data_IF_994875356903
#
_entry.id   IF_994875356903
#
_cell.length_a   1.000
_cell.length_b   1.000
_cell.length_c   1.000
_cell.angle_alpha   90.00
_cell.angle_beta   90.00
_cell.angle_gamma   90.00
#
_symmetry.space_group_name_H-M   'P 1'
#
loop_
_entity.id
_entity.type
_entity.pdbx_description
1 polymer ?
#
# COMPACT_ATOMS: atom_id res chain seq x y z
N UNK A 1 -5.50 -10.61 -14.75
CA UNK A 1 -5.27 -9.40 -14.99
C UNK A 1 -6.74 -8.78 -15.55
N UNK A 2 -7.35 -7.86 -13.91
CA UNK A 2 -8.55 -7.38 -14.03
C UNK A 2 -8.38 -6.05 -14.60
N UNK A 3 -9.59 -5.59 -15.65
CA UNK A 3 -9.78 -4.01 -15.63
C UNK A 3 -9.82 -3.14 -14.74
N UNK A 4 -8.95 -2.55 -14.57
CA UNK A 4 -8.52 -1.11 -13.70
C UNK A 4 -10.00 0.11 -13.81
N UNK A 5 -11.09 -0.44 -13.11
CA UNK A 5 -12.14 0.70 -12.71
C UNK A 5 -11.56 1.86 -12.06
N UNK A 6 -10.62 2.46 -10.85
CA UNK A 6 -10.25 3.54 -10.89
C UNK A 6 -8.73 3.18 -10.44
N UNK A 7 -7.99 4.60 -10.46
CA UNK A 7 -7.11 5.02 -10.33
C UNK A 7 -6.95 5.54 -8.97
N UNK A 8 -6.35 5.35 -7.58
CA UNK A 8 -7.08 5.80 -6.12
C UNK A 8 -6.20 6.64 -5.34
N UNK A 9 -4.92 6.41 -6.35
CA UNK A 9 -3.37 7.37 -6.00
C UNK A 9 -2.36 6.98 -6.87
N UNK A 10 -1.74 8.04 -7.16
CA UNK A 10 -0.32 7.42 -7.58
C UNK A 10 0.56 8.98 -7.17
N UNK A 11 2.16 8.51 -6.57
CA UNK A 11 2.95 9.36 -6.14
C UNK A 11 4.34 8.56 -6.47
N UNK A 12 4.87 9.42 -6.16
CA UNK A 12 6.36 9.36 -6.19
C UNK A 12 7.39 8.82 -4.63
N UNK A 13 7.91 7.97 -4.26
CA UNK A 13 8.72 8.15 -2.75
C UNK A 13 10.06 9.11 -2.99
N UNK A 14 10.69 8.93 -1.98
CA UNK A 14 12.01 9.73 -1.88
C UNK A 14 12.74 9.88 -2.94
N UNK A 15 13.41 8.26 -2.96
CA UNK A 15 13.96 8.05 -3.82
C UNK A 15 13.70 7.21 -5.47
N UNK A 16 12.91 8.29 -5.69
CA UNK A 16 12.21 8.03 -7.10
C UNK A 16 10.98 7.09 -7.15
N UNK A 17 10.96 6.28 -6.42
CA UNK A 17 10.39 4.78 -7.19
C UNK A 17 8.90 5.51 -6.87
N UNK A 18 8.32 4.80 -8.36
CA UNK A 18 7.19 5.29 -8.38
C UNK A 18 5.77 4.05 -7.55
N UNK A 19 5.00 4.62 -7.30
CA UNK A 19 3.91 3.57 -6.74
C UNK A 19 2.14 4.15 -6.88
N UNK A 20 1.66 3.66 -6.92
CA UNK A 20 0.45 3.64 -7.39
C UNK A 20 -0.81 2.71 -7.10
N UNK A 21 -1.95 3.00 -6.70
CA UNK A 21 -3.00 2.43 -6.00
C UNK A 21 -4.30 2.47 -7.25
N UNK A 22 -4.80 1.55 -7.18
CA UNK A 22 -5.46 0.97 -8.27
C UNK A 22 -6.65 0.45 -7.16
N UNK A 23 -8.05 0.62 -8.03
CA UNK A 23 -9.34 -0.47 -7.72
C UNK A 23 -9.84 -1.05 -9.00
N UNK A 24 -10.06 -2.33 -9.25
CA UNK A 24 -10.27 -3.49 -9.75
C UNK A 24 -11.62 -3.58 -10.42
N UNK A 25 -12.26 -4.03 -11.79
CA UNK A 25 -13.78 -3.93 -11.24
C UNK A 25 -14.03 -5.58 -10.26
N UNK A 26 -13.24 -6.69 -10.02
CA UNK A 26 -13.45 -7.40 -9.11
C UNK A 26 -13.72 -7.10 -7.62
N UNK A 27 -13.32 -5.69 -7.27
CA UNK A 27 -13.27 -5.22 -6.05
C UNK A 27 -12.17 -5.65 -5.46
N UNK A 28 -11.13 -5.74 -6.00
CA UNK A 28 -9.48 -6.01 -5.81
C UNK A 28 -8.78 -4.81 -5.52
N UNK A 29 -7.95 -4.17 -4.35
CA UNK A 29 -6.96 -3.16 -4.55
C UNK A 29 -6.11 -3.85 -5.19
N UNK A 30 -5.13 -3.23 -5.80
CA UNK A 30 -3.72 -3.21 -6.11
C UNK A 30 -2.62 -2.31 -5.93
N UNK A 31 -1.73 -2.81 -5.00
CA UNK A 31 -0.69 -1.83 -4.88
C UNK A 31 0.41 -2.36 -5.44
N UNK A 32 1.14 -0.96 -6.25
CA UNK A 32 2.16 -1.07 -7.56
C UNK A 32 3.32 -0.44 -6.60
N UNK A 33 4.60 -1.11 -6.41
CA UNK A 33 5.45 -0.55 -6.17
C UNK A 33 6.55 -0.86 -7.18
N UNK A 34 7.25 -0.07 -7.59
CA UNK A 34 8.17 -0.32 -9.10
C UNK A 34 7.35 -1.48 -9.71
N UNK A 35 8.48 -2.53 -9.48
CA UNK A 35 8.18 -4.24 -10.52
C UNK A 35 7.30 -5.10 -9.13
N UNK A 36 6.81 -4.47 -8.04
CA UNK A 36 6.10 -5.45 -7.28
C UNK A 36 4.64 -4.61 -7.36
N UNK A 37 4.31 -5.60 -7.14
CA UNK A 37 2.02 -5.74 -7.24
C UNK A 37 1.88 -6.58 -6.28
N UNK A 38 0.92 -5.70 -5.16
CA UNK A 38 0.37 -6.90 -4.65
C UNK A 38 -1.29 -6.69 -4.97
N UNK A 39 -1.75 -7.92 -4.72
CA UNK A 39 -3.59 -7.91 -5.22
C UNK A 39 -4.10 -8.25 -3.99
N UNK A 40 -4.67 -7.51 -3.29
CA UNK A 40 -5.59 -7.46 -1.83
C UNK A 40 -7.01 -7.35 -1.77
N UNK A 41 -7.81 -8.48 -1.87
CA UNK A 41 -9.09 -7.81 -1.45
C UNK A 41 -9.29 -6.75 -0.29
N UNK A 42 -10.58 -5.96 -0.27
CA UNK A 42 -10.39 -5.39 1.14
C UNK A 42 -9.94 -5.36 2.49
N UNK A 43 -10.35 -6.85 2.80
CA UNK A 43 -9.99 -7.05 4.34
C UNK A 43 -8.66 -7.12 4.61
N UNK A 44 -7.77 -7.87 3.11
CA UNK A 44 -6.58 -7.77 3.23
C UNK A 44 -5.78 -6.48 3.40
N UNK A 45 -6.18 -5.55 3.03
CA UNK A 45 -5.69 -4.42 2.71
C UNK A 45 -6.04 -3.64 3.74
N UNK A 46 -6.91 -3.88 4.55
CA UNK A 46 -7.50 -3.47 6.01
C UNK A 46 -6.81 -3.55 6.57
N UNK A 47 -6.41 -4.92 7.06
CA UNK A 47 -5.19 -5.55 7.67
C UNK A 47 -3.98 -5.22 7.50
N UNK A 48 -3.48 -5.16 6.36
CA UNK A 48 -2.08 -4.88 6.00
C UNK A 48 -2.03 -2.84 6.69
N UNK A 49 -2.50 -2.09 6.30
CA UNK A 49 -2.50 -1.48 6.98
C UNK A 49 -2.49 -1.08 8.45
N UNK A 50 -3.11 -1.59 9.06
CA UNK A 50 -3.31 -1.66 10.65
C UNK A 50 -1.90 -1.98 10.88
N UNK A 51 -1.45 -3.25 10.32
CA UNK A 51 -0.11 -3.84 10.85
C UNK A 51 1.09 -3.22 10.32
N UNK A 52 1.09 -2.70 9.14
CA UNK A 52 1.97 -1.06 8.80
C UNK A 52 1.76 -0.22 9.67
N UNK A 53 0.55 -0.08 10.06
CA UNK A 53 0.81 1.58 11.39
C UNK A 53 1.12 0.90 12.68
N UNK A 54 0.76 0.03 13.23
CA UNK A 54 1.47 -0.11 14.49
C UNK A 54 3.15 -0.75 14.60
N UNK A 55 3.51 -1.10 12.91
CA UNK A 55 4.97 -1.30 12.90
C UNK A 55 5.70 -0.11 13.12
N UNK A 56 5.02 0.98 12.00
CA UNK A 56 5.90 2.20 12.15
C UNK A 56 5.50 2.72 13.87
N UNK A 57 4.46 2.78 14.57
CA UNK A 57 4.50 3.29 15.71
C UNK A 57 5.50 2.86 16.64
N UNK A 58 5.38 1.41 16.85
CA UNK A 58 6.72 0.82 17.51
C UNK A 58 8.33 1.25 17.00
N UNK A 59 8.26 1.50 16.31
CA UNK A 59 9.58 2.08 15.35
C UNK A 59 9.71 3.28 16.01
N UNK A 60 8.65 4.08 15.68
CA UNK A 60 8.93 5.59 16.42
C UNK A 60 9.64 5.40 17.98
N UNK A 61 8.50 4.21 18.53
CA UNK A 61 8.69 4.66 20.00
C UNK A 61 10.02 4.19 20.70
N UNK A 62 10.58 3.22 19.55
CA UNK A 62 12.12 2.27 19.72
C UNK A 62 12.82 3.23 19.84
N UNK A 63 12.78 4.56 18.58
CA UNK A 63 14.02 5.35 18.27
C UNK A 63 13.84 6.58 18.76
N UNK A 64 12.54 7.14 19.68
CA UNK A 64 12.58 8.22 20.72
C UNK A 64 12.92 8.04 21.65
N UNK A 65 12.93 6.41 22.14
CA UNK A 65 13.53 5.67 23.77
C UNK A 65 15.13 5.77 23.72
N UNK A 66 15.95 5.66 22.54
CA UNK A 66 17.43 5.32 22.10
C UNK A 66 18.29 7.20 22.63
#
# INVERSE_FOLDING_TARGET
MGIVEAELATFELSDGTQCRIELNRNDRVHLHVDTVRLDLTRDELTHFVDVVSKGKDNLVEIKEEI
#
